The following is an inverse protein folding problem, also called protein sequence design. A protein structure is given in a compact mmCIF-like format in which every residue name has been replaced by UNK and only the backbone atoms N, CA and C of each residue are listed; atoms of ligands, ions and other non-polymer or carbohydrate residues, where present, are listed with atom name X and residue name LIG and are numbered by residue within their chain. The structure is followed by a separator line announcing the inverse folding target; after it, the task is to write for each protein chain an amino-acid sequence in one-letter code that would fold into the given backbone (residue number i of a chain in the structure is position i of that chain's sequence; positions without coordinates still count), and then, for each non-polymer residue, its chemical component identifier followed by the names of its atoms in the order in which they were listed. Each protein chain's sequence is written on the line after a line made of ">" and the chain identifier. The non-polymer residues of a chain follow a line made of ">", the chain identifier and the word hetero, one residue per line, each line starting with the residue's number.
data_IF_496136050384
#
_entry.id   IF_496136050384
#
_cell.length_a   1.000
_cell.length_b   1.000
_cell.length_c   1.000
_cell.angle_alpha   90.00
_cell.angle_beta   90.00
_cell.angle_gamma   90.00
#
_symmetry.space_group_name_H-M   'P 1'
#
loop_
_entity.id
_entity.type
_entity.pdbx_description
1 polymer ?
#
# COMPACT_ATOMS: atom_id res chain seq x y z
N UNK A 1 -8.20 10.24 10.14
CA UNK A 1 -7.66 10.73 9.02
C UNK A 1 -6.05 10.75 8.65
N UNK A 2 -5.11 9.81 9.13
CA UNK A 2 -3.94 10.13 8.66
C UNK A 2 -3.22 10.47 7.48
N UNK A 3 -3.13 11.21 7.01
CA UNK A 3 -3.01 11.33 5.60
C UNK A 3 -1.51 11.69 5.52
N UNK A 4 -1.07 10.73 4.63
CA UNK A 4 0.83 10.96 4.62
C UNK A 4 1.62 11.74 4.33
N UNK A 5 0.59 12.93 3.70
CA UNK A 5 1.34 13.96 2.78
C UNK A 5 0.97 15.53 4.15
N UNK A 6 0.49 14.93 5.15
CA UNK A 6 0.38 16.30 5.94
C UNK A 6 1.68 16.48 6.96
N UNK A 7 2.66 16.66 6.60
CA UNK A 7 3.55 17.29 7.34
C UNK A 7 4.05 17.67 9.03
N UNK A 8 2.96 18.10 8.94
CA UNK A 8 2.46 19.27 10.42
C UNK A 8 1.80 17.89 11.32
N UNK A 9 0.96 17.04 10.63
CA UNK A 9 0.58 15.34 11.69
C UNK A 9 1.48 14.65 11.92
N UNK A 10 2.56 14.01 10.69
CA UNK A 10 3.54 13.36 11.02
C UNK A 10 4.93 14.11 11.55
N UNK A 11 4.37 15.42 12.25
CA UNK A 11 5.77 15.95 13.46
C UNK A 11 4.99 16.45 14.90
N UNK A 12 3.88 16.44 14.44
CA UNK A 12 3.35 16.50 16.10
C UNK A 12 2.55 15.37 16.71
N UNK A 13 2.42 14.30 15.66
CA UNK A 13 1.78 12.76 16.18
C UNK A 13 3.08 11.94 15.92
N UNK A 14 3.23 10.84 17.35
CA UNK A 14 4.34 9.77 17.31
C UNK A 14 3.54 8.76 16.30
N UNK A 15 4.65 7.89 15.54
CA UNK A 15 3.66 7.02 14.47
C UNK A 15 4.34 5.94 15.12
N UNK A 16 4.45 5.00 14.81
CA UNK A 16 5.24 3.51 15.07
C UNK A 16 6.40 3.09 13.69
N UNK A 17 6.01 3.68 12.78
CA UNK A 17 7.29 4.11 11.62
C UNK A 17 8.10 5.01 11.62
N UNK A 18 9.35 4.92 10.72
CA UNK A 18 10.18 5.69 10.31
C UNK A 18 9.34 6.38 8.95
N UNK A 19 10.30 7.78 8.98
CA UNK A 19 9.65 8.87 8.02
C UNK A 19 9.17 8.27 6.80
N UNK A 20 7.80 8.57 6.27
CA UNK A 20 7.19 8.31 5.55
C UNK A 20 8.15 8.62 3.95
N UNK A 21 7.90 7.55 3.14
CA UNK A 21 8.41 8.18 1.64
C UNK A 21 7.47 9.18 1.09
N UNK A 22 8.01 10.25 0.50
CA UNK A 22 7.05 11.33 -0.29
C UNK A 22 6.91 10.77 -1.63
N UNK A 23 7.73 10.21 -2.17
CA UNK A 23 7.28 9.21 -3.17
C UNK A 23 6.38 8.24 -3.24
N UNK A 24 5.85 7.44 -1.93
CA UNK A 24 5.01 6.87 -1.98
C UNK A 24 3.77 6.88 -1.88
N UNK A 25 2.29 6.07 -2.97
CA UNK A 25 2.95 4.54 -2.71
C UNK A 25 4.20 4.43 -4.18
N UNK A 26 4.09 5.30 -5.03
CA UNK A 26 4.85 5.16 -6.32
C UNK A 26 6.21 5.30 -6.68
N UNK A 27 6.91 4.90 -5.41
CA UNK A 27 8.49 5.35 -5.10
C UNK A 27 9.03 4.67 -6.48
N UNK A 28 10.10 5.81 -7.11
CA UNK A 28 10.94 4.72 -8.01
C UNK A 28 12.32 4.17 -7.42
N UNK A 29 12.19 3.91 -5.74
CA UNK A 29 14.65 4.00 -5.74
C UNK A 29 13.55 2.44 -4.82
N UNK A 30 14.18 2.15 -5.05
CA UNK A 30 14.00 0.18 -4.25
C UNK A 30 15.24 -0.04 -3.34
N UNK A 31 16.51 0.94 -3.39
CA UNK A 31 17.84 0.75 -3.15
C UNK A 31 17.39 -0.01 -1.43
N UNK A 32 18.33 -0.57 -1.01
CA UNK A 32 18.49 -1.04 0.53
C UNK A 32 18.36 0.29 1.24
N UNK A 33 19.19 1.05 0.71
CA UNK A 33 19.38 2.57 1.94
C UNK A 33 18.27 3.29 2.15
N UNK A 34 17.76 3.46 0.71
CA UNK A 34 16.21 3.76 0.93
C UNK A 34 15.27 3.53 1.30
N UNK A 35 15.21 1.77 1.81
CA UNK A 35 14.23 1.34 2.23
C UNK A 35 14.40 1.43 3.98
N UNK A 36 15.81 1.33 4.18
CA UNK A 36 16.10 1.18 5.88
C UNK A 36 15.77 3.03 6.08
N UNK A 37 16.06 3.91 5.58
CA UNK A 37 15.53 5.76 5.70
C UNK A 37 14.04 5.37 5.91
N UNK A 38 13.09 4.96 4.87
CA UNK A 38 11.81 6.02 4.42
C UNK A 38 10.48 4.24 4.48
N UNK A 39 9.86 4.93 5.59
CA UNK A 39 8.77 3.96 5.49
C UNK A 39 7.84 3.75 3.63
N UNK A 40 7.35 3.00 3.39
CA UNK A 40 6.45 3.03 2.49
C UNK A 40 4.86 2.03 2.59
N UNK A 41 4.01 2.84 1.86
CA UNK A 41 2.92 2.11 2.49
C UNK A 41 2.99 0.37 2.40
N UNK A 42 2.30 -0.70 2.98
CA UNK A 42 2.76 -2.12 2.78
C UNK A 42 1.28 -2.51 1.61
N UNK A 43 1.97 -3.41 0.77
CA UNK A 43 0.93 -3.29 -0.35
C UNK A 43 0.31 -4.19 -0.15
N UNK A 44 -0.03 -5.14 0.97
CA UNK A 44 -0.95 -6.28 1.39
C UNK A 44 -1.55 -5.34 2.34
N UNK A 45 -1.77 -4.25 2.28
CA UNK A 45 -2.54 -3.16 4.13
C UNK A 45 -3.29 -4.10 4.43
N UNK A 46 -4.61 -4.46 4.38
CA UNK A 46 -5.19 -5.06 5.30
C UNK A 46 -4.85 -6.45 5.48
N UNK A 47 -4.79 -7.52 4.45
CA UNK A 47 -4.48 -8.51 4.79
C UNK A 47 -2.51 -8.60 4.98
N UNK A 48 -2.00 -7.95 5.66
CA UNK A 48 -0.67 -8.01 6.00
C UNK A 48 -1.11 -8.40 7.00
N UNK A 49 0.14 -10.20 7.12
CA UNK A 49 0.16 -10.85 8.25
C UNK A 49 1.44 -10.69 9.18
N UNK A 50 2.14 -9.53 8.63
CA UNK A 50 3.15 -8.66 8.89
C UNK A 50 2.71 -7.85 10.39
N UNK A 51 1.92 -7.33 10.51
CA UNK A 51 1.30 -6.11 11.41
C UNK A 51 1.60 -6.16 12.66
N UNK A 52 1.67 -7.29 13.42
CA UNK A 52 2.58 -7.34 14.93
C UNK A 52 4.30 -7.55 14.71
N UNK A 53 4.84 -7.46 13.61
CA UNK A 53 6.20 -7.49 13.54
C UNK A 53 6.66 -6.30 13.55
N UNK A 54 7.97 -6.12 14.52
CA UNK A 54 8.00 -4.19 14.72
C UNK A 54 8.51 -3.72 13.61
N UNK A 55 9.89 -5.02 13.34
CA UNK A 55 10.42 -4.02 12.07
C UNK A 55 9.98 -3.66 10.83
N UNK A 56 8.99 -4.35 10.51
CA UNK A 56 8.21 -4.60 9.71
C UNK A 56 7.07 -3.01 9.75
N UNK A 57 6.34 -2.84 10.72
CA UNK A 57 5.80 -1.73 11.28
C UNK A 57 6.50 -0.56 11.37
N UNK A 58 7.70 -1.15 11.22
CA UNK A 58 8.84 0.77 11.38
C UNK A 58 9.08 0.86 9.96
N UNK A 59 9.02 -0.24 9.40
CA UNK A 59 9.30 0.17 7.52
C UNK A 59 7.96 0.05 6.99
N UNK A 60 6.69 -0.09 7.42
CA UNK A 60 5.78 -0.47 6.18
C UNK A 60 4.63 0.38 7.29
N UNK A 61 3.92 1.25 6.53
CA UNK A 61 2.85 2.17 6.84
C UNK A 61 1.62 1.29 6.34
N UNK A 62 0.58 1.16 6.65
CA UNK A 62 -0.87 0.36 6.95
C UNK A 62 -1.90 1.28 6.93
N UNK A 63 -2.47 1.94 5.60
CA UNK A 63 -3.50 2.66 5.66
C UNK A 63 -4.76 1.62 4.98
N UNK A 64 -4.77 0.25 6.00
CA UNK A 64 -5.81 -0.47 5.35
C UNK A 64 -7.33 -0.15 4.22
N UNK A 65 -7.62 -0.41 3.27
CA UNK A 65 -8.69 0.17 2.96
C UNK A 65 -9.76 -1.02 3.62
N UNK A 66 -11.42 -0.49 3.58
CA UNK A 66 -12.28 -1.19 4.29
C UNK A 66 -11.74 -2.80 3.36
N UNK A 67 -11.59 -3.62 4.56
CA UNK A 67 -12.37 -4.69 3.23
C UNK A 67 -13.78 -5.00 2.92
N UNK A 68 -13.66 -5.47 1.52
CA UNK A 68 -14.95 -5.33 0.80
C UNK A 68 -15.68 -5.70 1.29
N UNK A 69 -17.20 -5.29 1.46
CA UNK A 69 -18.08 -5.70 2.65
C UNK A 69 -19.00 -7.49 1.48
N UNK A 70 -19.05 -6.93 0.05
CA UNK A 70 -19.57 -7.82 -0.32
C UNK A 70 -18.52 -9.17 -1.04
N UNK A 71 -18.77 -10.49 -0.37
CA UNK A 71 -17.92 -11.81 -0.65
C UNK A 71 -17.69 -12.35 -1.75
N UNK A 72 -18.78 -11.66 -2.80
CA UNK A 72 -18.49 -11.92 -4.41
C UNK A 72 -18.42 -11.39 -4.97
N UNK A 73 -17.96 -10.16 -4.65
CA UNK A 73 -17.06 -8.69 -5.29
C UNK A 73 -15.68 -9.32 -6.24
N UNK A 74 -15.86 -9.37 -7.01
CA UNK A 74 -14.25 -9.52 -8.34
C UNK A 74 -13.57 -8.25 -8.86
N UNK A 75 -14.45 -7.02 -8.26
CA UNK A 75 -13.48 -5.95 -8.71
C UNK A 75 -12.02 -5.96 -8.47
N UNK A 76 -10.87 -5.56 -9.11
CA UNK A 76 -9.22 -5.58 -8.49
C UNK A 76 -9.00 -4.06 -9.28
N UNK A 77 -9.59 -3.51 -9.57
CA UNK A 77 -9.57 -2.02 -10.54
C UNK A 77 -8.85 -1.21 -9.55
N UNK A 78 -8.07 -0.57 -9.67
CA UNK A 78 -7.01 0.21 -9.10
C UNK A 78 -7.90 1.33 -8.12
N UNK A 79 -9.46 1.97 -9.04
CA UNK A 79 -10.33 2.86 -8.40
C UNK A 79 -11.03 2.03 -6.91
N UNK A 80 -10.96 0.83 -7.07
CA UNK A 80 -11.95 -0.32 -6.07
C UNK A 80 -10.75 -0.67 -5.07
N UNK A 81 -9.29 -0.92 -5.33
CA UNK A 81 -8.33 -1.02 -4.58
C UNK A 81 -8.27 -0.14 -3.47
N UNK A 82 -8.55 1.34 -4.24
CA UNK A 82 -7.95 2.73 -3.32
C UNK A 82 -8.89 2.20 -2.14
N UNK A 83 -9.93 1.62 -2.29
CA UNK A 83 -10.70 1.96 -1.13
C UNK A 83 -11.08 1.04 -0.05
N UNK A 84 -11.24 -0.34 -1.33
CA UNK A 84 -11.16 -1.95 -0.50
C UNK A 84 -10.80 -2.97 -0.89
N UNK A 85 -10.28 -3.58 0.60
CA UNK A 85 -9.58 -4.43 0.34
C UNK A 85 -10.20 -6.14 -0.13
N UNK A 86 -9.52 -7.02 -0.32
CA UNK A 86 -9.80 -8.45 -0.58
C UNK A 86 -8.95 -9.26 -0.15
N UNK A 87 -9.37 -10.33 0.00
CA UNK A 87 -8.28 -11.39 1.08
C UNK A 87 -7.01 -11.63 -0.33
N UNK A 88 -5.77 -11.93 -0.46
CA UNK A 88 -5.14 -12.59 -1.78
C UNK A 88 -5.24 -11.56 -2.81
N UNK A 89 -5.63 -10.08 -2.70
CA UNK A 89 -4.69 -9.25 -3.88
C UNK A 89 -4.59 -8.39 -2.91
N UNK A 90 -3.60 -7.63 -3.19
CA UNK A 90 -2.51 -6.49 -2.68
C UNK A 90 -3.73 -5.36 -3.31
N UNK A 91 -3.53 -4.31 -2.17
CA UNK A 91 -4.21 -3.07 -1.99
C UNK A 91 -3.43 -2.36 -3.22
N UNK A 92 -2.01 -2.43 -3.06
CA UNK A 92 -1.54 -1.52 -4.19
C UNK A 92 -0.47 -2.31 -4.91
N UNK A 93 -0.55 -2.71 -6.17
CA UNK A 93 -0.52 -3.26 -7.41
C UNK A 93 1.06 -2.62 -7.62
N UNK A 94 2.02 -3.18 -8.18
CA UNK A 94 2.89 -2.94 -9.22
C UNK A 94 2.65 -1.91 -10.22
N UNK A 95 3.24 -1.04 -10.80
CA UNK A 95 2.88 -0.51 -12.24
C UNK A 95 2.77 -1.55 -13.10
N UNK A 96 1.88 -2.06 -13.82
CA UNK A 96 2.18 -2.89 -14.89
C UNK A 96 2.92 -2.21 -16.14
N UNK A 97 4.09 -3.32 -16.62
CA UNK A 97 4.91 -3.07 -17.59
C UNK A 97 4.42 -2.46 -19.07
N UNK A 98 3.27 -3.26 -19.25
CA UNK A 98 2.14 -2.53 -20.55
C UNK A 98 2.13 -0.99 -20.02
N UNK A 99 1.76 -1.18 -18.79
CA UNK A 99 1.03 0.59 -18.54
C UNK A 99 -0.38 0.89 -18.77
N UNK A 100 -0.72 2.07 -19.55
CA UNK A 100 -2.02 1.83 -19.87
C UNK A 100 -2.42 1.29 -20.93
N UNK A 101 -2.10 0.67 -21.97
CA UNK A 101 -1.93 -0.01 -22.80
C UNK A 101 -2.24 -1.57 -22.26
N UNK A 102 -2.51 -2.07 -21.27
CA UNK A 102 -2.87 -3.17 -20.49
C UNK A 102 -4.38 -3.32 -20.14
N UNK A 103 -4.69 -3.99 -20.92
CA UNK A 103 -6.26 -4.70 -20.90
C UNK A 103 -7.14 -5.41 -20.02
N UNK A 104 -5.84 -5.87 -19.46
CA UNK A 104 -5.90 -7.04 -18.15
C UNK A 104 -6.16 -6.52 -17.16
N UNK A 105 -5.77 -5.45 -16.49
CA UNK A 105 -5.77 -5.35 -15.17
C UNK A 105 -6.80 -5.12 -14.12
N UNK A 106 -8.16 -6.26 -14.69
CA UNK A 106 -9.11 -6.75 -14.13
C UNK A 106 -8.81 -8.40 -14.13
N UNK A 107 -7.81 -9.03 -14.82
CA UNK A 107 -7.56 -10.21 -14.59
C UNK A 107 -6.81 -10.75 -13.55
N UNK A 108 -7.23 -11.23 -12.25
CA UNK A 108 -6.65 -11.61 -11.58
C UNK A 108 -5.27 -12.23 -11.39
N UNK A 109 -5.26 -12.68 -12.43
CA UNK A 109 -3.86 -13.93 -12.79
C UNK A 109 -2.99 -13.42 -13.55
N UNK A 110 -2.95 -11.94 -13.97
CA UNK A 110 -2.24 -10.79 -14.76
C UNK A 110 -1.71 -10.26 -13.73
N UNK A 111 -1.84 -9.93 -12.54
CA UNK A 111 -1.53 -9.43 -11.09
C UNK A 111 -0.63 -9.37 -10.21
#
# INVERSE_FOLDING_TARGET
>A
DDHLDDAHHLTVFSHPFAEPCPNSPNCPDHSQAHRKKYAHVCPAGAACTKMTDAEHRKRHVHFPPHTCPDPSCNSISEDHLSTYSHAGVLDIRPPCPDGASCTLTQDRSHV
#
